data_IF_371947478633
#
_entry.id   IF_371947478633
#
_cell.length_a   1.000
_cell.length_b   1.000
_cell.length_c   1.000
_cell.angle_alpha   90.00
_cell.angle_beta   90.00
_cell.angle_gamma   90.00
#
_symmetry.space_group_name_H-M   'P 1'
#
loop_
_entity.id
_entity.type
_entity.pdbx_description
1 polymer ?
#
# COMPACT_ATOMS: atom_id res chain seq x y z
N UNK A 1 12.09 -22.72 14.32
CA UNK A 1 12.57 -23.51 13.01
C UNK A 1 13.75 -24.25 13.37
N UNK A 2 13.98 -25.65 13.78
CA UNK A 2 15.14 -26.23 14.16
C UNK A 2 16.20 -26.37 13.13
N UNK A 3 16.42 -25.51 12.08
CA UNK A 3 17.74 -25.51 11.48
C UNK A 3 19.01 -24.85 12.05
N UNK A 4 19.83 -25.70 11.13
CA UNK A 4 21.48 -25.24 12.04
C UNK A 4 22.23 -24.42 11.24
N UNK A 5 22.24 -23.27 11.89
CA UNK A 5 23.21 -21.97 11.31
C UNK A 5 24.60 -22.54 10.91
N UNK A 6 24.60 -22.88 9.69
CA UNK A 6 25.72 -22.95 9.00
C UNK A 6 26.84 -21.98 8.53
N UNK A 7 26.51 -20.68 8.77
CA UNK A 7 27.25 -19.63 8.19
C UNK A 7 26.69 -18.37 8.77
N UNK A 8 27.26 -17.29 7.63
CA UNK A 8 26.72 -16.01 7.74
C UNK A 8 26.92 -14.89 6.49
N UNK A 9 26.60 -14.39 6.00
CA UNK A 9 26.94 -13.61 4.69
C UNK A 9 27.63 -12.37 5.52
N UNK A 10 28.45 -12.00 4.26
CA UNK A 10 29.49 -10.96 5.04
C UNK A 10 28.69 -9.62 5.11
N UNK A 11 27.22 -9.17 5.38
CA UNK A 11 26.58 -8.25 5.60
C UNK A 11 26.27 -8.56 7.51
N UNK A 12 26.34 -10.33 7.99
CA UNK A 12 26.02 -11.01 8.78
C UNK A 12 24.67 -10.98 8.84
N UNK A 13 24.00 -11.65 7.89
CA UNK A 13 22.78 -12.54 7.59
C UNK A 13 23.08 -13.47 8.31
N UNK A 14 22.24 -14.52 9.22
CA UNK A 14 22.51 -15.63 9.21
C UNK A 14 22.21 -16.54 7.62
N UNK A 15 22.91 -18.33 7.69
CA UNK A 15 22.95 -19.15 6.60
C UNK A 15 22.36 -20.44 7.23
N UNK A 16 21.21 -20.74 6.93
CA UNK A 16 20.84 -22.11 7.24
C UNK A 16 21.04 -23.22 6.69
N UNK A 17 21.25 -24.41 7.34
CA UNK A 17 20.85 -25.37 6.81
C UNK A 17 19.67 -26.17 5.90
N UNK A 18 18.85 -25.72 4.99
CA UNK A 18 17.99 -26.00 4.59
C UNK A 18 18.07 -27.78 3.98
N UNK A 19 17.58 -28.35 5.10
CA UNK A 19 17.76 -29.93 4.98
C UNK A 19 16.85 -31.02 4.85
N UNK A 20 15.16 -30.59 4.97
CA UNK A 20 14.43 -31.58 5.23
C UNK A 20 13.02 -30.86 4.98
N UNK A 21 12.97 -29.53 4.94
CA UNK A 21 11.31 -29.01 4.53
C UNK A 21 11.04 -28.19 5.72
N UNK A 22 10.22 -27.06 5.74
CA UNK A 22 9.83 -26.65 6.93
C UNK A 22 8.30 -27.02 7.34
N UNK A 23 8.42 -28.01 8.69
CA UNK A 23 7.48 -28.99 8.61
C UNK A 23 6.66 -27.73 9.88
N UNK A 24 7.54 -26.91 10.91
CA UNK A 24 6.91 -26.26 11.82
C UNK A 24 7.14 -24.88 11.81
N UNK A 25 6.05 -24.18 12.17
CA UNK A 25 6.28 -22.67 12.64
C UNK A 25 6.15 -22.56 14.07
N UNK A 26 6.79 -21.54 14.48
CA UNK A 26 6.33 -21.25 15.58
C UNK A 26 6.47 -19.74 16.29
N UNK A 27 4.93 -19.58 16.92
CA UNK A 27 4.56 -18.28 16.89
C UNK A 27 5.25 -17.93 18.38
N UNK A 28 5.98 -16.67 18.70
CA UNK A 28 6.77 -16.44 19.36
C UNK A 28 5.79 -14.87 19.67
N UNK A 29 6.44 -14.56 20.76
CA UNK A 29 6.27 -12.47 21.39
C UNK A 29 7.14 -12.35 20.84
N UNK A 30 8.09 -11.46 20.17
CA UNK A 30 9.08 -10.64 19.86
C UNK A 30 8.92 -10.02 21.09
N UNK A 31 10.45 -9.77 21.12
CA UNK A 31 11.71 -8.78 21.91
C UNK A 31 11.01 -6.71 21.58
N UNK A 32 10.78 -6.98 20.59
CA UNK A 32 10.52 -5.37 19.42
C UNK A 32 8.72 -5.33 19.82
N UNK A 33 9.04 -4.07 19.79
CA UNK A 33 7.97 -3.47 20.01
C UNK A 33 7.11 -2.58 18.18
N UNK A 34 5.59 -3.48 17.93
CA UNK A 34 4.79 -2.75 17.43
C UNK A 34 4.87 -1.08 17.72
N UNK A 35 4.71 -0.27 16.86
CA UNK A 35 4.03 0.75 17.07
C UNK A 35 3.26 1.53 16.26
N UNK A 36 2.39 2.50 16.39
CA UNK A 36 1.39 3.04 15.71
C UNK A 36 0.92 4.81 16.23
N UNK A 37 1.35 5.43 15.64
CA UNK A 37 1.27 6.92 15.84
C UNK A 37 0.44 7.75 14.90
N UNK A 38 -1.40 7.93 15.36
CA UNK A 38 -2.10 8.65 14.47
C UNK A 38 -2.64 10.09 14.80
N UNK A 39 -3.07 10.92 14.12
CA UNK A 39 -3.86 12.26 14.35
C UNK A 39 -4.51 12.38 13.20
N UNK A 40 -5.46 13.28 13.52
CA UNK A 40 -6.27 13.24 12.88
C UNK A 40 -7.42 14.67 13.19
N UNK A 41 -7.92 15.78 12.16
CA UNK A 41 -8.45 16.70 12.10
C UNK A 41 -9.80 17.16 11.06
N UNK A 42 -10.38 16.94 11.86
CA UNK A 42 -11.70 17.45 11.04
C UNK A 42 -12.60 18.89 11.61
N UNK A 43 -12.39 19.70 10.07
CA UNK A 43 -13.33 20.98 10.40
C UNK A 43 -14.73 20.78 9.63
N UNK A 44 -15.67 21.06 9.83
CA UNK A 44 -16.91 21.27 9.19
C UNK A 44 -17.96 22.46 9.75
N UNK A 45 -18.70 23.23 8.58
CA UNK A 45 -19.68 24.31 9.22
C UNK A 45 -21.01 24.11 8.19
N UNK A 46 -21.93 24.33 9.02
CA UNK A 46 -23.44 24.51 8.48
C UNK A 46 -23.88 25.82 8.52
N UNK A 47 -23.95 26.22 7.54
CA UNK A 47 -24.87 27.28 6.58
C UNK A 47 -26.51 27.47 6.91
N UNK A 48 -27.28 28.63 7.41
CA UNK A 48 -28.55 28.50 7.11
C UNK A 48 -28.88 28.72 6.15
N UNK A 49 -28.57 28.83 4.84
CA UNK A 49 -28.77 29.32 3.67
C UNK A 49 -28.62 28.07 3.07
N UNK A 50 -28.11 26.87 3.40
CA UNK A 50 -28.35 25.69 3.27
C UNK A 50 -26.87 24.62 2.34
N UNK A 51 -26.04 25.72 2.72
CA UNK A 51 -24.40 24.97 2.34
C UNK A 51 -24.24 24.30 3.73
N UNK A 52 -23.79 23.23 3.43
CA UNK A 52 -22.89 22.65 4.56
C UNK A 52 -21.43 22.07 3.77
N UNK A 53 -20.04 21.94 4.70
CA UNK A 53 -18.97 21.79 4.49
C UNK A 53 -18.36 20.62 5.12
N UNK A 54 -17.56 20.03 5.39
CA UNK A 54 -16.39 19.30 5.74
C UNK A 54 -15.16 18.86 5.23
N UNK A 55 -13.83 19.24 6.01
CA UNK A 55 -12.88 18.94 5.23
C UNK A 55 -12.05 17.81 6.90
N UNK A 56 -11.71 16.94 6.55
CA UNK A 56 -11.13 15.93 7.30
C UNK A 56 -9.72 15.82 6.68
N UNK A 57 -8.25 15.44 7.74
CA UNK A 57 -7.02 14.95 7.31
C UNK A 57 -6.53 14.23 8.49
N UNK A 58 -6.07 13.11 7.84
CA UNK A 58 -5.91 11.82 8.91
C UNK A 58 -4.44 11.59 8.48
N UNK A 59 -3.48 11.60 9.27
CA UNK A 59 -2.12 10.98 9.00
C UNK A 59 -1.78 9.78 10.00
N UNK A 60 -1.20 8.78 9.92
CA UNK A 60 -0.47 7.51 10.04
C UNK A 60 0.43 6.81 9.97
N UNK A 61 1.04 6.68 11.23
CA UNK A 61 2.83 6.32 11.19
C UNK A 61 2.33 5.05 11.80
N UNK A 62 2.49 3.78 11.38
CA UNK A 62 2.18 2.56 11.61
C UNK A 62 3.58 1.27 11.70
N UNK A 63 4.14 0.93 12.49
CA UNK A 63 5.50 -0.04 12.10
C UNK A 63 4.45 -1.71 12.88
N UNK A 64 5.16 -2.52 12.32
CA UNK A 64 4.90 -3.67 13.03
C UNK A 64 6.09 -4.58 12.74
N UNK A 65 6.46 -5.87 13.66
CA UNK A 65 7.71 -7.30 13.42
C UNK A 65 7.03 -7.95 11.98
N UNK A 66 5.50 -8.50 11.80
CA UNK A 66 4.59 -8.46 11.25
C UNK A 66 3.60 -9.02 10.96
N UNK A 67 3.08 -8.15 9.90
CA UNK A 67 1.31 -7.53 9.40
C UNK A 67 0.60 -8.69 9.68
N UNK A 68 1.19 -10.21 9.50
CA UNK A 68 -0.26 -11.04 9.63
C UNK A 68 -0.81 -11.59 8.48
N UNK A 69 -0.90 -10.70 7.36
CA UNK A 69 -1.44 -10.55 6.23
C UNK A 69 -2.54 -11.57 5.21
N UNK A 70 -1.80 -12.98 6.47
CA UNK A 70 -2.73 -14.27 5.42
C UNK A 70 -3.19 -14.72 6.86
N UNK A 71 -4.02 -16.16 6.55
CA UNK A 71 -4.64 -17.03 7.81
C UNK A 71 -3.74 -18.13 7.71
N UNK A 72 -2.49 -18.27 7.42
CA UNK A 72 -1.72 -19.55 7.28
C UNK A 72 -0.47 -19.58 7.63
N UNK A 73 0.30 -19.83 8.34
CA UNK A 73 1.47 -19.91 8.89
C UNK A 73 2.84 -19.02 8.08
N UNK A 74 2.68 -20.45 7.24
CA UNK A 74 3.62 -20.74 6.03
C UNK A 74 3.71 -19.13 5.19
N UNK A 75 2.45 -18.52 4.58
CA UNK A 75 2.01 -17.57 3.70
C UNK A 75 2.84 -16.33 4.91
N UNK A 76 2.65 -16.27 6.03
CA UNK A 76 3.08 -15.32 6.70
C UNK A 76 4.47 -15.53 6.69
N UNK A 77 5.10 -16.24 7.05
CA UNK A 77 5.99 -16.82 6.85
C UNK A 77 7.35 -15.92 5.72
N UNK A 78 6.55 -16.57 4.77
CA UNK A 78 6.90 -16.39 3.38
C UNK A 78 7.03 -14.89 2.41
N UNK A 79 5.97 -14.43 3.24
CA UNK A 79 5.30 -12.79 2.53
C UNK A 79 5.97 -11.82 2.95
N UNK A 80 7.26 -12.36 4.47
CA UNK A 80 7.18 -11.10 5.37
C UNK A 80 8.25 -10.35 4.66
N UNK A 81 8.48 -8.72 3.55
CA UNK A 81 9.88 -8.80 3.35
C UNK A 81 10.89 -8.18 5.00
N UNK A 82 11.75 -9.10 4.94
CA UNK A 82 12.56 -9.08 6.16
C UNK A 82 14.31 -9.75 5.43
N UNK A 83 15.29 -9.11 6.10
CA UNK A 83 16.60 -9.58 6.00
C UNK A 83 16.64 -10.96 6.89
N UNK A 84 16.08 -10.76 7.82
CA UNK A 84 16.11 -12.93 8.78
C UNK A 84 14.77 -12.48 9.33
N UNK A 85 14.46 -13.81 9.54
CA UNK A 85 12.91 -14.28 9.83
C UNK A 85 12.85 -14.50 11.97
N UNK A 86 14.44 -14.97 11.93
CA UNK A 86 15.01 -15.43 13.03
C UNK A 86 14.45 -14.23 13.99
N UNK A 87 14.76 -13.26 13.88
CA UNK A 87 14.92 -12.42 14.86
C UNK A 87 14.39 -10.74 13.73
N UNK A 88 13.19 -10.58 13.16
CA UNK A 88 12.95 -9.72 12.09
C UNK A 88 13.12 -8.42 12.91
N UNK A 89 13.27 -7.21 12.07
CA UNK A 89 13.42 -6.15 12.40
C UNK A 89 11.87 -5.36 12.28
N UNK A 90 11.56 -4.33 13.41
CA UNK A 90 9.95 -4.00 13.01
C UNK A 90 10.35 -2.59 11.71
N UNK A 91 9.03 -2.91 11.15
CA UNK A 91 8.98 -1.78 9.81
C UNK A 91 7.92 -1.38 9.59
N UNK A 92 8.29 -0.55 8.71
CA UNK A 92 6.96 0.03 8.45
C UNK A 92 5.41 -0.92 7.86
N UNK A 93 4.54 -1.07 8.76
CA UNK A 93 3.19 -1.61 8.26
C UNK A 93 2.53 -1.65 6.86
N UNK A 94 2.34 -2.93 6.01
CA UNK A 94 1.80 -3.12 5.31
C UNK A 94 0.45 -2.47 5.21
N UNK A 95 -0.18 -2.19 6.12
CA UNK A 95 -1.80 -1.89 6.73
C UNK A 95 -1.59 -0.24 6.85
N UNK A 96 -0.49 0.54 6.73
CA UNK A 96 -0.19 1.60 7.12
C UNK A 96 -0.83 2.60 5.33
N UNK A 97 -1.19 3.51 6.09
CA UNK A 97 -1.64 4.72 4.83
C UNK A 97 -1.25 6.31 5.58
N UNK A 98 -0.03 6.65 5.08
CA UNK A 98 0.47 8.14 5.99
C UNK A 98 -0.62 9.37 6.02
N UNK A 99 -0.82 9.42 4.66
CA UNK A 99 -2.06 10.47 4.45
C UNK A 99 -3.74 10.05 3.84
N UNK A 100 -4.67 10.69 4.51
CA UNK A 100 -5.83 10.30 4.01
C UNK A 100 -6.54 12.18 3.96
N UNK A 101 -7.03 12.32 3.07
CA UNK A 101 -7.67 13.31 3.38
C UNK A 101 -9.38 13.02 2.61
N UNK A 102 -9.75 14.15 3.29
CA UNK A 102 -11.81 13.58 2.93
C UNK A 102 -12.70 15.44 2.76
N UNK A 103 -12.88 15.78 1.75
CA UNK A 103 -13.36 16.53 1.73
C UNK A 103 -14.59 16.46 1.45
N UNK A 104 -16.02 17.34 2.08
CA UNK A 104 -17.70 17.10 1.21
C UNK A 104 -18.25 18.39 1.26
N UNK A 105 -19.12 18.88 0.52
CA UNK A 105 -19.47 19.92 -0.16
C UNK A 105 -20.81 19.64 -0.17
N UNK A 106 -21.78 20.54 0.55
CA UNK A 106 -23.18 20.12 0.02
C UNK A 106 -23.81 21.17 0.38
N UNK A 107 -25.01 21.48 -0.73
CA UNK A 107 -26.06 22.57 -0.82
C UNK A 107 -27.36 22.10 -1.51
N UNK A 108 -28.06 22.20 -0.80
CA UNK A 108 -29.68 22.50 -0.89
C UNK A 108 -30.26 23.05 -0.70
N UNK A 109 -31.29 23.59 -1.49
CA UNK A 109 -32.31 24.35 -1.40
C UNK A 109 -34.01 23.65 -1.85
N UNK A 110 -34.87 24.46 -1.32
CA UNK A 110 -36.39 24.42 -1.65
C UNK A 110 -36.12 25.49 -3.14
N UNK A 111 -36.35 24.72 -4.47
CA UNK A 111 -36.45 25.10 -5.60
C UNK A 111 -38.35 25.18 -5.97
N UNK A 112 -38.32 24.03 -5.71
CA UNK A 112 -40.59 23.83 -5.51
C UNK A 112 -40.74 24.08 -4.49
N UNK A 113 -42.00 24.22 -3.95
CA UNK A 113 -42.41 24.56 -2.77
C UNK A 113 -42.76 22.86 -2.16
N UNK A 114 -41.87 23.00 -0.97
CA UNK A 114 -41.74 22.13 0.27
C UNK A 114 -40.70 20.78 -0.54
N UNK A 115 -40.03 21.17 -1.28
CA UNK A 115 -39.39 20.11 -2.12
C UNK A 115 -37.90 20.44 -2.25
N UNK A 116 -36.88 19.82 -1.45
CA UNK A 116 -35.72 20.20 -1.77
C UNK A 116 -34.93 19.49 -2.95
N UNK A 117 -34.01 20.71 -3.02
CA UNK A 117 -33.07 19.76 -4.43
C UNK A 117 -31.57 19.90 -3.73
N UNK A 118 -30.53 19.30 -3.39
CA UNK A 118 -29.23 19.10 -3.09
C UNK A 118 -28.77 18.17 -4.05
N UNK A 119 -27.28 18.95 -3.74
CA UNK A 119 -26.12 18.71 -4.63
C UNK A 119 -24.82 18.35 -3.47
N UNK A 120 -24.45 17.24 -3.53
CA UNK A 120 -23.00 16.78 -3.04
C UNK A 120 -22.12 16.29 -3.74
N UNK A 121 -20.85 17.17 -3.25
CA UNK A 121 -19.59 16.82 -4.12
C UNK A 121 -18.61 16.01 -2.71
N UNK A 122 -17.81 14.93 -2.83
CA UNK A 122 -17.19 14.19 -2.00
C UNK A 122 -16.22 14.05 -2.36
N UNK A 123 -14.46 14.59 -2.17
CA UNK A 123 -13.50 14.19 -2.48
C UNK A 123 -13.02 13.86 -1.54
N UNK A 124 -11.86 12.29 -1.98
CA UNK A 124 -11.01 11.25 -1.45
C UNK A 124 -9.67 11.61 -2.24
N UNK A 125 -9.12 11.88 -1.67
CA UNK A 125 -7.10 11.52 -1.24
C UNK A 125 -6.67 10.79 -0.63
N UNK A 126 -5.79 9.42 -0.58
CA UNK A 126 -5.40 8.59 0.01
C UNK A 126 -3.88 8.69 -0.94
N UNK A 127 -2.82 8.60 0.24
CA UNK A 127 -1.80 7.85 -0.27
C UNK A 127 -1.56 6.27 -0.14
N UNK A 128 -1.04 5.88 -1.24
CA UNK A 128 -0.83 4.22 -1.02
C UNK A 128 -0.20 3.68 0.07
N UNK A 129 -0.32 2.50 -0.34
CA UNK A 129 0.25 1.57 1.34
C UNK A 129 1.84 1.57 0.67
N UNK A 130 3.03 1.26 2.13
CA UNK A 130 4.28 1.34 1.77
C UNK A 130 4.21 0.20 1.06
N UNK A 131 5.52 -0.59 0.19
CA UNK A 131 5.80 -1.53 -0.19
C UNK A 131 7.29 -1.90 -0.26
N UNK A 132 8.13 -3.27 -0.37
CA UNK A 132 8.74 -3.28 -0.10
C UNK A 132 9.62 -3.39 -2.09
N UNK A 133 11.06 -3.57 -1.69
CA UNK A 133 11.65 -4.11 -2.70
C UNK A 133 12.61 -4.97 -2.49
N UNK A 134 12.75 -6.25 -2.93
CA UNK A 134 13.91 -7.09 -2.45
C UNK A 134 14.56 -7.84 -3.49
N UNK A 135 15.24 -8.67 -2.99
CA UNK A 135 16.36 -9.24 -3.95
C UNK A 135 16.38 -11.11 -3.26
N UNK A 136 16.79 -11.41 -4.36
CA UNK A 136 16.89 -13.12 -4.31
C UNK A 136 15.69 -13.86 -5.26
N UNK A 137 16.38 -14.75 -6.06
CA UNK A 137 15.18 -15.61 -6.66
C UNK A 137 14.97 -17.39 -5.93
N UNK A 138 16.24 -16.93 -4.96
CA UNK A 138 16.66 -18.31 -4.40
C UNK A 138 16.60 -17.48 -3.22
N UNK A 139 16.48 -19.25 -2.54
CA UNK A 139 16.99 -18.89 -0.62
C UNK A 139 18.08 -18.54 -0.39
N UNK A 140 18.00 -17.19 -0.10
CA UNK A 140 19.15 -16.79 0.52
C UNK A 140 19.81 -17.17 1.83
N UNK A 141 19.11 -17.59 2.30
CA UNK A 141 19.41 -18.03 4.31
C UNK A 141 19.30 -19.29 4.02
N UNK A 142 18.32 -20.11 3.52
CA UNK A 142 18.60 -21.35 3.45
C UNK A 142 17.35 -21.82 4.53
N UNK A 143 16.31 -20.85 4.81
CA UNK A 143 15.50 -20.86 5.29
C UNK A 143 14.34 -21.25 4.55
N UNK A 144 14.04 -21.54 3.33
CA UNK A 144 13.26 -22.26 2.32
C UNK A 144 11.84 -20.92 2.23
N UNK A 145 12.65 -19.69 2.15
CA UNK A 145 12.16 -18.89 1.75
C UNK A 145 12.66 -18.25 0.69
N UNK A 146 11.82 -17.42 -0.38
CA UNK A 146 12.44 -16.83 -1.86
C UNK A 146 12.07 -15.60 -1.63
N UNK A 147 12.60 -14.56 -2.35
CA UNK A 147 12.22 -13.05 -3.13
C UNK A 147 11.29 -12.61 -1.93
N UNK A 148 12.25 -12.62 -0.44
CA UNK A 148 11.91 -11.87 0.77
C UNK A 148 12.59 -10.96 1.16
N UNK A 149 13.66 -11.03 0.73
CA UNK A 149 15.31 -10.50 1.80
C UNK A 149 15.06 -8.59 1.03
N UNK A 150 14.86 -7.84 1.76
CA UNK A 150 14.67 -6.88 1.79
C UNK A 150 16.05 -6.11 0.65
N UNK A 151 16.05 -5.50 -0.35
CA UNK A 151 16.86 -4.90 -1.22
C UNK A 151 18.24 -4.47 -0.98
N UNK A 152 19.50 -4.72 -1.11
CA UNK A 152 20.68 -4.40 -0.92
C UNK A 152 21.65 -3.75 -1.95
N UNK A 153 21.87 -1.96 -0.98
CA UNK A 153 22.41 -1.52 -2.42
C UNK A 153 23.87 -1.10 -1.93
N UNK A 154 24.68 -1.89 -2.68
CA UNK A 154 26.14 -1.75 -2.82
C UNK A 154 26.60 -0.20 -2.60
N UNK A 155 27.29 0.08 -1.64
CA UNK A 155 28.19 1.07 -1.99
C UNK A 155 29.56 1.26 -2.71
N UNK A 156 30.60 2.55 -3.10
CA UNK A 156 31.42 2.25 -3.37
C UNK A 156 32.59 1.57 -3.53
N UNK A 157 32.80 0.12 -4.09
CA UNK A 157 34.15 -0.41 -3.75
C UNK A 157 33.39 -1.66 -2.53
N UNK A 158 32.00 -1.96 -2.57
CA UNK A 158 31.50 -2.69 -1.54
C UNK A 158 31.66 -4.07 -1.70
N UNK A 159 32.36 -4.61 -1.16
CA UNK A 159 32.75 -6.31 -0.47
C UNK A 159 31.89 -6.89 -0.89
N UNK A 160 30.39 -6.77 -0.11
CA UNK A 160 29.65 -7.55 0.15
C UNK A 160 28.82 -7.87 -0.79
N UNK A 161 29.27 -7.27 -2.57
CA UNK A 161 28.39 -7.66 -3.37
C UNK A 161 29.47 -7.74 -4.34
N UNK A 162 28.97 -8.99 -5.42
CA UNK A 162 29.40 -9.54 -6.66
C UNK A 162 28.62 -9.35 -7.56
N UNK A 163 28.69 -8.46 -9.01
CA UNK A 163 28.09 -8.16 -9.97
C UNK A 163 28.40 -9.42 -11.11
N UNK A 164 27.48 -10.05 -11.07
CA UNK A 164 27.31 -10.63 -12.63
C UNK A 164 26.99 -9.87 -13.71
N UNK A 165 28.14 -11.06 -14.83
CA UNK A 165 27.88 -10.26 -16.11
C UNK A 165 26.75 -9.92 -17.14
N UNK A 166 25.31 -10.33 -16.48
CA UNK A 166 24.27 -9.90 -17.04
C UNK A 166 23.38 -9.02 -16.14
N UNK A 167 24.07 -8.49 -15.63
CA UNK A 167 23.52 -7.38 -14.18
C UNK A 167 23.73 -5.97 -15.28
N UNK A 168 22.85 -5.38 -15.28
CA UNK A 168 22.63 -3.95 -15.57
C UNK A 168 22.41 -3.01 -14.55
N UNK A 169 24.35 -2.74 -14.18
CA UNK A 169 24.51 -1.54 -13.15
C UNK A 169 24.13 -0.36 -13.30
N UNK A 170 23.96 0.54 -14.99
CA UNK A 170 23.59 1.58 -15.19
C UNK A 170 21.95 1.79 -14.55
N UNK A 171 21.22 1.14 -14.99
CA UNK A 171 19.59 0.61 -15.09
C UNK A 171 19.75 0.48 -13.71
N UNK A 172 20.41 -0.24 -12.88
CA UNK A 172 20.26 -0.40 -11.04
C UNK A 172 20.56 0.75 -10.28
N UNK A 173 21.56 1.74 -10.98
CA UNK A 173 21.86 2.71 -10.50
C UNK A 173 21.04 3.93 -10.72
N UNK A 174 20.44 4.18 -11.84
CA UNK A 174 19.02 5.05 -11.90
C UNK A 174 18.00 4.60 -11.19
N UNK A 175 17.73 3.07 -10.72
CA UNK A 175 16.55 3.41 -10.32
C UNK A 175 16.50 3.46 -8.70
N UNK A 176 18.15 3.01 -8.17
CA UNK A 176 18.11 3.65 -6.85
C UNK A 176 17.99 5.54 -6.89
N UNK A 177 18.62 6.32 -7.52
CA UNK A 177 18.56 7.40 -7.50
C UNK A 177 16.67 8.03 -7.65
N UNK A 178 15.92 6.95 -8.54
CA UNK A 178 14.96 7.24 -8.47
C UNK A 178 14.00 7.17 -7.22
N UNK A 179 14.36 5.75 -6.89
CA UNK A 179 13.56 5.66 -5.04
C UNK A 179 13.80 5.93 -4.42
N UNK A 180 15.25 6.76 -4.39
CA UNK A 180 16.29 7.41 -2.91
C UNK A 180 16.29 6.70 -2.46
N UNK A 181 16.73 5.49 -2.31
CA UNK A 181 17.20 4.84 -1.41
C UNK A 181 19.17 4.87 -1.32
N UNK A 182 18.83 4.95 -0.07
CA UNK A 182 20.27 5.00 0.93
C UNK A 182 21.32 3.36 0.58
N UNK A 183 22.62 3.21 0.87
CA UNK A 183 23.28 2.37 0.86
C UNK A 183 22.91 1.71 1.78
N UNK A 184 23.40 0.37 1.59
CA UNK A 184 23.07 -0.60 2.60
C UNK A 184 21.51 -1.21 2.44
N UNK A 185 20.87 -1.76 3.39
CA UNK A 185 19.76 -3.12 3.63
C UNK A 185 18.68 -1.26 2.73
N UNK A 186 17.44 -1.85 2.30
CA UNK A 186 16.73 -0.62 2.64
C UNK A 186 15.84 -1.10 3.35
N UNK A 187 15.04 -0.44 4.08
CA UNK A 187 13.40 -0.16 4.91
C UNK A 187 12.20 -1.02 4.42
N UNK A 188 12.19 -1.76 5.04
CA UNK A 188 10.71 -2.69 4.99
C UNK A 188 9.29 -1.44 4.83
N UNK A 189 8.86 -1.44 3.45
CA UNK A 189 7.81 -0.71 2.83
C UNK A 189 8.01 0.72 3.06
N UNK A 190 9.99 1.33 2.63
CA UNK A 190 10.00 2.60 2.72
C UNK A 190 9.49 3.70 1.61
N UNK A 191 9.09 2.76 0.78
CA UNK A 191 8.28 3.72 -0.56
C UNK A 191 7.05 3.51 -0.45
N UNK A 192 6.23 4.25 -1.03
CA UNK A 192 4.88 4.52 -0.90
C UNK A 192 4.06 4.25 -2.54
N UNK A 193 3.36 3.34 -2.61
CA UNK A 193 2.38 3.47 -4.16
C UNK A 193 1.72 4.88 -3.96
N UNK A 194 1.06 4.66 -5.62
CA UNK A 194 1.16 6.61 -5.83
C UNK A 194 0.00 6.85 -5.38
N UNK A 195 -0.28 8.08 -5.29
CA UNK A 195 -1.79 8.68 -4.36
C UNK A 195 -3.00 8.36 -5.11
N UNK A 196 -3.66 8.07 -4.64
CA UNK A 196 -5.25 8.18 -5.76
C UNK A 196 -5.95 9.15 -5.14
N UNK A 197 -6.62 9.69 -5.62
CA UNK A 197 -7.97 10.79 -6.01
C UNK A 197 -8.87 10.33 -6.58
N UNK A 198 -10.27 10.55 -6.03
CA UNK A 198 -11.55 10.68 -6.10
C UNK A 198 -12.60 11.96 -6.03
N UNK A 199 -13.19 12.38 -7.25
CA UNK A 199 -14.69 13.27 -6.60
C UNK A 199 -16.10 12.51 -7.33
N UNK A 200 -16.74 12.50 -6.48
CA UNK A 200 -17.88 11.48 -6.69
C UNK A 200 -18.88 12.90 -6.32
N UNK A 201 -20.05 12.82 -7.08
CA UNK A 201 -21.10 13.98 -7.37
C UNK A 201 -22.21 12.93 -7.09
N UNK A 202 -22.88 13.80 -5.99
CA UNK A 202 -24.73 13.31 -5.87
C UNK A 202 -25.74 14.26 -6.29
N UNK A 203 -26.43 14.24 -6.97
CA UNK A 203 -27.72 15.44 -7.22
C UNK A 203 -29.05 14.54 -6.45
N UNK A 204 -29.83 15.23 -5.54
CA UNK A 204 -31.15 14.61 -5.43
C UNK A 204 -32.10 15.52 -5.47
N UNK A 205 -33.22 15.34 -5.71
CA UNK A 205 -34.53 15.49 -5.60
C UNK A 205 -35.54 15.05 -4.26
N UNK A 206 -36.28 15.57 -3.88
CA UNK A 206 -37.21 15.43 -3.17
C UNK A 206 -38.48 15.33 -4.25
N UNK A 207 -39.43 14.40 -3.83
CA UNK A 207 -40.30 14.41 -4.86
C UNK A 207 -41.97 14.24 -4.21
N UNK A 208 -42.96 14.72 -4.52
CA UNK A 208 -44.60 14.13 -3.71
C UNK A 208 -44.44 12.70 -3.76
N UNK A 209 -45.12 12.39 -3.26
CA UNK A 209 -45.53 11.10 -3.18
C UNK A 209 -47.08 10.64 -3.21
N UNK A 210 -47.60 9.59 -3.85
CA UNK A 210 -49.46 9.32 -3.52
C UNK A 210 -49.71 8.65 -1.68
N UNK A 211 -48.78 8.63 -0.95
CA UNK A 211 -48.67 7.88 0.08
C UNK A 211 -48.96 9.06 1.08
N UNK A 212 -50.19 9.98 1.32
CA UNK A 212 -50.32 11.29 2.20
C UNK A 212 -48.99 12.40 2.54
N UNK A 213 -48.63 12.11 3.63
CA UNK A 213 -47.62 13.39 3.84
C UNK A 213 -46.16 12.66 3.91
N UNK A 214 -45.73 10.79 3.20
CA UNK A 214 -44.56 10.94 2.91
C UNK A 214 -43.74 11.44 1.63
N UNK A 215 -42.52 11.69 1.70
CA UNK A 215 -41.89 12.05 0.68
C UNK A 215 -40.93 10.80 0.08
N UNK A 216 -40.69 11.30 -1.44
CA UNK A 216 -39.83 10.13 -2.56
C UNK A 216 -38.38 11.23 -2.49
N UNK A 217 -37.50 10.33 -2.97
CA UNK A 217 -36.34 11.23 -3.71
C UNK A 217 -36.16 10.32 -5.04
N UNK A 218 -35.72 11.35 -5.76
CA UNK A 218 -35.02 10.99 -7.21
C UNK A 218 -33.48 11.21 -6.69
N UNK A 219 -32.48 10.18 -6.97
CA UNK A 219 -31.11 10.69 -7.12
C UNK A 219 -30.73 10.24 -8.42
N UNK A 220 -29.08 10.91 -8.70
CA UNK A 220 -28.54 10.77 -9.45
C UNK A 220 -27.04 10.58 -8.57
N UNK A 221 -26.51 9.60 -8.86
CA UNK A 221 -24.74 9.76 -8.55
C UNK A 221 -23.80 9.22 -9.30
N UNK A 222 -22.77 10.06 -9.62
CA UNK A 222 -21.74 10.10 -10.23
C UNK A 222 -20.49 9.92 -10.06
N UNK A 223 -20.29 8.72 -9.47
CA UNK A 223 -18.86 8.28 -9.46
C UNK A 223 -17.32 8.64 -10.31
N UNK A 224 -16.76 8.98 -9.22
CA UNK A 224 -15.16 9.64 -10.05
C UNK A 224 -15.19 10.45 -11.31
N UNK A 225 -16.24 11.45 -10.51
CA UNK A 225 -16.11 12.50 -12.29
C UNK A 225 -14.93 13.03 -12.57
N UNK A 226 -14.04 13.13 -11.49
CA UNK A 226 -12.32 13.27 -12.22
C UNK A 226 -12.03 12.00 -13.49
N UNK A 227 -12.31 11.36 -13.61
CA UNK A 227 -12.14 10.19 -14.42
C UNK A 227 -13.39 10.64 -15.66
N UNK A 228 -14.37 10.75 -15.19
CA UNK A 228 -15.43 11.11 -16.49
C UNK A 228 -14.95 12.23 -17.54
N UNK A 229 -14.44 13.39 -16.75
CA UNK A 229 -13.97 14.58 -17.85
C UNK A 229 -12.43 14.12 -18.14
N UNK A 230 -11.55 13.57 -17.48
CA UNK A 230 -10.64 14.07 -17.87
C UNK A 230 -9.90 11.75 -17.50
N UNK A 231 -9.41 11.01 -18.21
CA UNK A 231 -9.30 9.96 -18.30
C UNK A 231 -7.70 9.65 -17.81
N UNK A 232 -7.05 10.34 -17.96
CA UNK A 232 -6.06 10.11 -17.13
C UNK A 232 -5.90 11.01 -15.67
N UNK A 233 -7.31 11.50 -14.82
CA UNK A 233 -7.52 11.70 -13.73
C UNK A 233 -8.23 11.08 -12.92
N UNK A 234 -8.17 10.66 -11.63
CA UNK A 234 -9.12 9.92 -10.80
C UNK A 234 -8.99 8.38 -11.02
N UNK A 235 -7.42 8.27 -11.05
CA UNK A 235 -7.20 7.35 -11.35
C UNK A 235 -6.85 6.33 -9.76
N UNK A 236 -7.12 5.45 -9.20
CA UNK A 236 -7.23 4.35 -8.23
C UNK A 236 -5.70 3.44 -8.56
N UNK A 237 -5.08 3.87 -7.27
CA UNK A 237 -3.90 2.90 -7.35
C UNK A 237 -3.73 2.12 -6.10
N UNK A 238 -3.47 0.74 -6.35
CA UNK A 238 -2.86 0.21 -5.00
C UNK A 238 -1.16 -0.24 -5.19
N UNK A 239 -0.67 -0.74 -3.84
CA UNK A 239 0.70 -1.69 -3.62
C UNK A 239 0.14 -2.57 -4.22
N UNK A 240 1.01 -3.27 -4.91
CA UNK A 240 1.24 -4.57 -5.70
C UNK A 240 1.01 -5.78 -4.12
N UNK A 241 0.26 -6.74 -4.39
CA UNK A 241 0.44 -7.84 -3.48
C UNK A 241 1.86 -8.51 -3.38
N UNK A 242 2.60 -8.66 -2.29
CA UNK A 242 3.96 -9.12 -2.39
C UNK A 242 5.13 -7.99 -2.55
N UNK A 243 6.19 -8.06 -1.74
CA UNK A 243 7.21 -7.78 -2.55
C UNK A 243 7.32 -7.97 -3.73
N UNK A 244 8.28 -6.57 -4.23
CA UNK A 244 8.22 -6.56 -5.67
C UNK A 244 10.11 -7.05 -5.79
N UNK A 245 10.69 -8.29 -6.07
CA UNK A 245 11.49 -8.49 -6.46
C UNK A 245 12.13 -8.11 -7.75
N UNK A 246 13.15 -6.75 -7.00
CA UNK A 246 14.46 -6.12 -8.57
C UNK A 246 15.23 -6.59 -8.85
N UNK A 247 15.84 -7.31 -8.07
CA UNK A 247 17.47 -8.29 -8.12
C UNK A 247 17.27 -10.00 -7.88
N UNK A 248 17.78 -10.49 -8.96
CA UNK A 248 17.84 -11.93 -8.90
C UNK A 248 19.57 -11.70 -8.40
N UNK A 249 19.47 -13.22 -7.09
CA UNK A 249 20.87 -12.72 -6.29
C UNK A 249 20.60 -13.99 -6.02
N UNK A 250 21.87 -14.17 -5.36
CA UNK A 250 22.27 -15.81 -4.56
C UNK A 250 23.69 -15.70 -3.71
N UNK A 251 24.22 -16.02 -2.90
CA UNK A 251 25.08 -16.11 -1.98
C UNK A 251 25.81 -16.76 -2.68
N UNK A 252 27.36 -16.59 -2.44
CA UNK A 252 28.74 -17.31 -2.68
C UNK A 252 29.10 -18.06 -1.95
N UNK A 253 30.44 -18.67 -2.28
CA UNK A 253 30.86 -19.71 -0.95
C UNK A 253 31.68 -18.70 0.01
N UNK A 254 31.72 -16.81 -0.55
CA UNK A 254 32.46 -15.97 0.75
C UNK A 254 31.32 -15.33 1.37
N UNK A 255 30.21 -15.53 1.28
CA UNK A 255 29.40 -14.89 1.97
C UNK A 255 28.56 -13.62 1.15
N UNK A 256 29.07 -13.76 0.05
CA UNK A 256 28.92 -12.16 -0.58
C UNK A 256 27.51 -12.54 -1.68
N UNK A 257 26.77 -11.47 -2.00
CA UNK A 257 26.14 -11.34 -2.74
C UNK A 257 26.42 -11.64 -3.98
N UNK A 258 25.57 -11.98 -4.79
CA UNK A 258 25.71 -12.55 -5.98
C UNK A 258 24.84 -11.94 -6.93
N UNK A 259 24.99 -10.62 -7.71
CA UNK A 259 23.88 -10.00 -8.32
C UNK A 259 24.27 -10.24 -9.97
N UNK A 260 22.61 -11.37 -9.86
CA UNK A 260 22.85 -11.95 -11.23
C UNK A 260 21.99 -10.92 -12.58
N UNK A 261 20.87 -10.53 -12.22
CA UNK A 261 19.88 -10.01 -13.38
C UNK A 261 19.24 -8.73 -12.50
N UNK A 262 18.87 -7.08 -13.35
CA UNK A 262 18.20 -6.52 -12.36
C UNK A 262 16.88 -6.63 -13.13
N UNK A 263 15.53 -6.07 -12.46
CA UNK A 263 14.57 -5.89 -13.51
C UNK A 263 13.68 -4.90 -12.85
N UNK A 264 13.97 -3.97 -13.50
CA UNK A 264 12.93 -2.13 -12.89
C UNK A 264 11.54 -2.72 -12.76
N UNK A 265 10.86 -3.07 -11.50
CA UNK A 265 9.54 -3.04 -11.23
C UNK A 265 8.99 -1.72 -10.18
N UNK A 266 7.84 -1.07 -10.86
CA UNK A 266 7.17 -0.31 -9.78
C UNK A 266 6.50 -0.98 -8.36
N UNK A 267 5.99 -0.21 -7.94
CA UNK A 267 5.51 -0.26 -6.55
C UNK A 267 3.89 -0.37 -6.65
N UNK A 268 3.17 -0.06 -7.69
CA UNK A 268 1.90 0.54 -7.70
C UNK A 268 1.41 -0.05 -9.02
N UNK A 269 0.04 -0.42 -8.78
CA UNK A 269 -0.81 -1.39 -9.48
C UNK A 269 -1.80 -0.39 -9.64
N UNK A 270 -2.43 -0.03 -10.90
CA UNK A 270 -3.23 0.81 -11.92
C UNK A 270 -5.07 -0.30 -11.52
N UNK A 271 -5.33 0.18 -10.49
CA UNK A 271 -7.10 -0.59 -10.18
C UNK A 271 -7.86 0.20 -11.36
N UNK A 272 -7.69 -0.39 -12.90
CA UNK A 272 -8.30 0.22 -14.09
C UNK A 272 -9.79 0.06 -13.60
N UNK A 273 -10.43 -1.00 -13.09
CA UNK A 273 -12.01 -1.04 -12.70
C UNK A 273 -12.48 -0.21 -11.74
N UNK A 274 -11.98 -0.03 -10.97
CA UNK A 274 -12.15 1.09 -9.78
C UNK A 274 -11.43 2.40 -10.31
N UNK A 275 -10.66 2.59 -11.29
CA UNK A 275 -10.82 4.34 -11.95
C UNK A 275 -11.77 4.58 -12.73
N UNK A 276 -12.59 3.71 -13.16
CA UNK A 276 -13.74 4.08 -14.26
C UNK A 276 -14.66 4.65 -13.53
N UNK A 277 -15.39 5.81 -14.27
CA UNK A 277 -16.43 6.66 -13.65
C UNK A 277 -17.78 5.89 -13.74
N UNK A 278 -19.01 5.78 -13.45
CA UNK A 278 -19.95 5.47 -13.04
C UNK A 278 -21.17 5.95 -12.47
N UNK A 279 -21.99 6.01 -13.23
CA UNK A 279 -23.88 6.92 -13.18
C UNK A 279 -24.72 5.65 -12.46
N UNK A 280 -25.43 5.58 -11.33
CA UNK A 280 -26.40 5.47 -10.78
C UNK A 280 -27.65 6.06 -10.54
N UNK A 281 -28.67 6.15 -11.28
CA UNK A 281 -29.97 6.47 -11.23
C UNK A 281 -30.89 5.60 -10.08
N UNK A 282 -31.47 6.59 -9.11
CA UNK A 282 -32.35 5.44 -8.06
C UNK A 282 -33.38 6.55 -8.02
N UNK A 283 -34.64 6.00 -7.05
CA UNK A 283 -35.69 6.64 -6.25
C UNK A 283 -35.57 5.29 -5.28
N UNK A 284 -35.90 6.75 -4.14
CA UNK A 284 -35.99 5.88 -2.77
C UNK A 284 -37.30 6.64 -1.99
N UNK A 285 -37.93 5.79 -1.67
CA UNK A 285 -39.33 6.39 -0.61
C UNK A 285 -38.96 6.07 0.97
N UNK A 286 -39.52 7.05 1.34
CA UNK A 286 -39.74 6.85 2.89
C UNK A 286 -40.89 6.70 3.37
N UNK A 287 -41.36 5.88 4.28
CA UNK A 287 -42.54 5.24 4.84
C UNK A 287 -43.05 5.95 5.95
#
# INVERSE_FOLDING_TARGET
>A
VSQEQIGVTTTGQPIFDYATGRDNFMLTNSDREAKSTSFSLVARHDYDFGLDWMVGYAFTDAEDISPMTSSTAGSNFDNLATNTIVNPEPGISNYNTPHRITARLSYGKEFFAGYESRITAMFYRKQGQGQSHVMGSVDLEGDGAFGRHLLYVPGPNDGNVVVGPDFDVAAFQAFIEREGYGQGFVDRNENNAAWSSRLDLRIDQEIPTFLGASKGRVYLKIYNVMNMIDDSKGLQYDAQFFSQQVVDSNVNAQGQYVFNTFTDRGLTDLLENQSLWEMRLGIQFEF
#
